data_IF_254020203042
#
_entry.id   IF_254020203042
#
_cell.length_a   1.000
_cell.length_b   1.000
_cell.length_c   1.000
_cell.angle_alpha   90.00
_cell.angle_beta   90.00
_cell.angle_gamma   90.00
#
_symmetry.space_group_name_H-M   'P 1'
#
loop_
_entity.id
_entity.type
_entity.pdbx_description
1 polymer ?
#
# COMPACT_ATOMS: atom_id res chain seq x y z
N UNK A 1 -57.65 -80.79 -93.67
CA UNK A 1 -59.03 -81.42 -93.45
C UNK A 1 -58.82 -81.29 -92.01
N UNK A 2 -60.16 -80.90 -91.40
CA UNK A 2 -61.21 -80.55 -90.59
C UNK A 2 -61.05 -81.74 -89.07
N UNK A 3 -61.84 -81.27 -88.15
CA UNK A 3 -62.49 -81.93 -87.23
C UNK A 3 -61.39 -82.27 -85.92
N UNK A 4 -61.41 -81.49 -84.67
CA UNK A 4 -62.54 -81.59 -83.70
C UNK A 4 -62.33 -82.63 -82.75
N UNK A 5 -62.35 -82.51 -81.37
CA UNK A 5 -62.80 -82.98 -79.97
C UNK A 5 -61.70 -83.92 -79.56
N UNK A 6 -61.34 -83.99 -78.20
CA UNK A 6 -62.43 -83.68 -76.94
C UNK A 6 -61.49 -83.76 -75.45
N UNK A 7 -61.40 -83.47 -74.41
CA UNK A 7 -61.22 -83.30 -73.18
C UNK A 7 -61.22 -84.17 -72.46
N UNK A 8 -60.46 -84.65 -71.60
CA UNK A 8 -60.31 -85.13 -70.26
C UNK A 8 -59.21 -85.16 -69.82
N UNK A 9 -58.57 -84.34 -68.68
CA UNK A 9 -58.59 -85.12 -67.07
C UNK A 9 -57.76 -85.92 -66.56
N UNK A 10 -56.74 -85.73 -65.83
CA UNK A 10 -56.38 -86.93 -64.42
C UNK A 10 -55.10 -86.18 -63.36
N UNK A 11 -55.54 -86.33 -62.57
CA UNK A 11 -54.48 -85.84 -61.39
C UNK A 11 -53.35 -86.54 -61.46
N UNK A 12 -52.21 -85.49 -61.17
CA UNK A 12 -50.69 -86.22 -60.99
C UNK A 12 -50.49 -86.68 -59.45
N UNK A 13 -49.66 -87.74 -59.20
CA UNK A 13 -49.77 -88.05 -57.52
C UNK A 13 -48.14 -86.81 -57.17
N UNK A 14 -48.40 -86.22 -56.08
CA UNK A 14 -47.58 -85.80 -54.90
C UNK A 14 -46.17 -86.70 -54.61
N UNK A 15 -44.82 -86.34 -55.09
CA UNK A 15 -43.86 -87.69 -54.06
C UNK A 15 -43.07 -86.42 -53.67
N UNK A 16 -42.49 -86.76 -52.55
CA UNK A 16 -42.31 -86.08 -51.05
C UNK A 16 -41.23 -85.49 -51.38
N UNK A 17 -41.60 -83.88 -51.77
CA UNK A 17 -39.98 -83.58 -51.87
C UNK A 17 -39.12 -83.28 -50.28
N UNK A 18 -38.09 -83.68 -50.66
CA UNK A 18 -36.99 -83.19 -49.82
C UNK A 18 -37.01 -82.14 -49.59
N UNK A 19 -37.32 -81.56 -48.42
CA UNK A 19 -36.88 -79.77 -47.67
C UNK A 19 -35.56 -79.77 -47.83
N UNK A 20 -34.81 -79.55 -48.71
CA UNK A 20 -33.31 -78.64 -48.71
C UNK A 20 -33.69 -77.71 -48.24
N UNK A 21 -33.05 -77.59 -46.97
CA UNK A 21 -33.23 -75.76 -46.42
C UNK A 21 -32.18 -75.22 -46.96
N UNK A 22 -32.29 -74.42 -48.22
CA UNK A 22 -31.70 -73.33 -48.86
C UNK A 22 -31.28 -72.08 -47.76
N UNK A 23 -30.40 -72.11 -46.75
CA UNK A 23 -30.04 -70.77 -46.51
C UNK A 23 -29.86 -69.94 -47.51
N UNK A 24 -31.48 -69.35 -47.52
CA UNK A 24 -31.42 -67.97 -48.39
C UNK A 24 -30.66 -67.18 -47.73
N UNK A 25 -29.18 -66.77 -47.16
CA UNK A 25 -29.30 -65.08 -46.58
C UNK A 25 -29.51 -64.16 -47.36
N UNK A 26 -31.12 -64.08 -47.42
CA UNK A 26 -30.95 -62.58 -48.26
C UNK A 26 -30.24 -61.50 -47.24
N UNK A 27 -29.72 -60.81 -48.02
CA UNK A 27 -28.95 -59.73 -47.96
C UNK A 27 -30.42 -58.55 -48.03
N UNK A 28 -30.94 -58.92 -46.94
CA UNK A 28 -31.74 -57.50 -46.81
C UNK A 28 -30.72 -56.36 -47.00
N UNK A 29 -31.20 -55.45 -48.45
CA UNK A 29 -30.32 -54.73 -48.65
C UNK A 29 -29.69 -53.73 -47.73
N UNK A 30 -28.45 -54.03 -48.41
CA UNK A 30 -26.72 -52.57 -47.59
C UNK A 30 -28.07 -51.58 -46.87
N UNK A 31 -27.36 -51.33 -45.58
CA UNK A 31 -28.10 -50.69 -44.45
C UNK A 31 -28.47 -49.45 -45.04
N UNK A 32 -29.54 -48.95 -44.58
CA UNK A 32 -29.73 -47.37 -44.40
C UNK A 32 -29.05 -46.93 -43.57
N UNK A 33 -27.70 -46.44 -43.38
CA UNK A 33 -27.64 -45.67 -42.67
C UNK A 33 -26.31 -44.88 -43.90
N UNK A 34 -26.77 -43.88 -44.21
CA UNK A 34 -26.43 -42.62 -45.53
C UNK A 34 -26.11 -41.44 -44.29
N UNK A 35 -24.90 -41.63 -43.57
CA UNK A 35 -24.65 -40.27 -42.66
C UNK A 35 -24.38 -39.21 -43.68
N UNK A 36 -25.52 -38.17 -44.31
CA UNK A 36 -26.13 -37.17 -44.93
C UNK A 36 -26.32 -36.05 -43.38
N UNK A 37 -24.97 -35.94 -42.69
CA UNK A 37 -24.91 -34.92 -41.70
C UNK A 37 -23.63 -34.41 -41.61
N UNK A 38 -24.01 -33.15 -41.70
CA UNK A 38 -23.05 -31.59 -42.00
C UNK A 38 -23.18 -30.30 -41.03
N UNK A 39 -22.20 -30.07 -40.64
CA UNK A 39 -23.06 -29.26 -39.88
C UNK A 39 -22.89 -27.42 -40.58
N UNK A 40 -23.70 -26.46 -40.40
CA UNK A 40 -23.34 -25.19 -41.17
C UNK A 40 -22.16 -24.62 -40.85
N UNK A 41 -21.79 -23.80 -42.31
CA UNK A 41 -20.47 -23.26 -41.51
C UNK A 41 -20.82 -21.88 -40.76
N UNK A 42 -19.77 -22.00 -40.31
CA UNK A 42 -19.66 -20.45 -38.90
C UNK A 42 -19.26 -20.04 -39.24
N UNK A 43 -19.43 -19.18 -40.27
CA UNK A 43 -18.93 -17.70 -40.61
C UNK A 43 -17.87 -17.23 -40.13
N UNK A 44 -16.61 -17.92 -39.93
CA UNK A 44 -15.52 -17.37 -39.35
C UNK A 44 -14.73 -16.25 -40.54
N UNK A 45 -13.56 -15.96 -40.41
CA UNK A 45 -12.76 -15.05 -41.40
C UNK A 45 -12.99 -13.29 -40.90
N UNK A 46 -12.21 -12.52 -41.65
CA UNK A 46 -12.16 -11.07 -41.31
C UNK A 46 -13.39 -10.91 -41.78
N UNK A 47 -13.47 -9.55 -40.64
CA UNK A 47 -15.02 -8.91 -40.50
C UNK A 47 -14.82 -7.32 -40.82
N UNK A 48 -13.14 -6.99 -40.70
CA UNK A 48 -13.03 -6.07 -40.82
C UNK A 48 -11.58 -6.30 -41.65
N UNK A 49 -11.42 -5.43 -43.07
CA UNK A 49 -9.89 -4.99 -43.48
C UNK A 49 -9.33 -4.35 -43.10
N UNK A 50 -7.81 -4.65 -44.19
CA UNK A 50 -6.52 -3.60 -43.60
C UNK A 50 -7.23 -1.89 -43.95
N UNK A 51 -6.92 -1.29 -43.52
CA UNK A 51 -7.07 0.47 -43.37
C UNK A 51 -8.45 1.08 -43.70
N UNK A 52 -9.30 0.10 -42.72
CA UNK A 52 -10.62 0.05 -42.50
C UNK A 52 -10.73 0.63 -40.98
N UNK A 53 -11.76 2.20 -40.70
CA UNK A 53 -11.90 2.57 -39.57
C UNK A 53 -12.98 1.64 -38.84
N UNK A 54 -12.63 1.37 -37.26
CA UNK A 54 -13.59 0.66 -36.56
C UNK A 54 -13.57 1.89 -35.58
N UNK A 55 -14.38 0.98 -34.21
CA UNK A 55 -15.23 1.64 -33.30
C UNK A 55 -15.04 0.29 -32.41
N UNK A 56 -14.82 1.18 -31.29
CA UNK A 56 -14.84 0.63 -29.80
C UNK A 56 -16.06 -0.69 -29.72
N UNK A 57 -15.43 -1.88 -29.57
CA UNK A 57 -16.38 -3.04 -29.45
C UNK A 57 -16.45 -3.76 -30.65
N UNK A 58 -16.27 -2.91 -32.15
CA UNK A 58 -16.28 -3.62 -33.14
C UNK A 58 -15.57 -4.79 -33.64
N UNK A 59 -16.19 -5.72 -34.07
CA UNK A 59 -15.59 -7.37 -34.10
C UNK A 59 -14.51 -7.38 -35.48
N UNK A 60 -13.34 -7.25 -35.63
CA UNK A 60 -12.07 -7.33 -36.43
C UNK A 60 -12.14 -9.02 -37.23
N UNK A 61 -12.00 -9.85 -36.44
CA UNK A 61 -11.66 -11.55 -36.81
C UNK A 61 -12.41 -12.22 -36.23
N UNK A 62 -13.03 -12.79 -36.83
CA UNK A 62 -14.02 -14.15 -35.97
C UNK A 62 -12.96 -15.60 -36.48
N UNK A 63 -12.95 -16.19 -35.60
CA UNK A 63 -11.73 -17.12 -35.99
C UNK A 63 -11.67 -18.67 -34.65
N UNK A 64 -10.73 -19.99 -35.40
CA UNK A 64 -11.10 -20.79 -34.26
C UNK A 64 -9.64 -20.96 -34.11
N UNK A 65 -8.77 -20.79 -32.69
CA UNK A 65 -7.78 -20.77 -32.33
C UNK A 65 -7.36 -19.19 -32.68
N UNK A 66 -5.93 -18.90 -32.26
CA UNK A 66 -5.50 -17.64 -32.46
C UNK A 66 -4.82 -17.82 -34.34
N UNK A 67 -5.10 -17.55 -35.12
CA UNK A 67 -4.92 -17.30 -36.63
C UNK A 67 -4.26 -16.14 -36.60
N UNK A 68 -4.68 -14.87 -36.18
CA UNK A 68 -4.09 -14.05 -35.86
C UNK A 68 -4.43 -13.88 -34.20
N UNK A 69 -3.13 -12.86 -34.04
CA UNK A 69 -3.00 -12.39 -32.38
C UNK A 69 -3.76 -11.25 -32.21
N UNK A 70 -4.10 -11.00 -31.27
CA UNK A 70 -4.16 -9.29 -30.58
C UNK A 70 -3.41 -8.66 -30.71
N UNK A 71 -2.94 -7.59 -31.60
CA UNK A 71 -1.49 -6.34 -31.39
C UNK A 71 -2.13 -5.30 -31.01
N UNK A 72 -2.05 -4.47 -31.25
CA UNK A 72 -1.80 -2.75 -29.95
C UNK A 72 -3.77 -2.80 -30.32
N UNK A 73 -4.37 -2.03 -29.30
CA UNK A 73 -5.46 -1.56 -29.32
C UNK A 73 -6.65 -2.68 -29.64
N UNK A 74 -6.29 -3.62 -29.71
CA UNK A 74 -7.32 -4.68 -30.14
C UNK A 74 -7.26 -5.95 -28.52
N UNK A 75 -8.33 -6.34 -28.47
CA UNK A 75 -8.62 -7.58 -27.24
C UNK A 75 -9.06 -8.48 -28.03
N UNK A 76 -9.09 -9.86 -26.92
CA UNK A 76 -9.42 -11.14 -27.65
C UNK A 76 -10.60 -11.47 -26.94
N UNK A 77 -11.41 -12.32 -27.77
CA UNK A 77 -12.68 -13.07 -26.47
C UNK A 77 -12.56 -14.08 -26.56
N UNK A 78 -13.41 -14.75 -25.75
CA UNK A 78 -13.40 -15.96 -25.35
C UNK A 78 -13.50 -17.29 -26.55
N UNK A 79 -14.32 -16.75 -27.87
CA UNK A 79 -13.65 -17.58 -28.69
C UNK A 79 -12.35 -17.34 -29.87
N UNK A 80 -11.72 -16.34 -29.43
CA UNK A 80 -10.67 -16.10 -30.00
C UNK A 80 -10.99 -14.79 -30.95
N UNK A 81 -12.08 -14.45 -31.08
CA UNK A 81 -12.65 -13.00 -31.46
C UNK A 81 -11.91 -11.96 -31.48
N UNK A 82 -11.69 -11.32 -32.49
CA UNK A 82 -10.51 -9.92 -32.48
C UNK A 82 -11.58 -8.72 -32.54
N UNK A 83 -11.51 -8.01 -31.39
CA UNK A 83 -12.40 -6.67 -31.64
C UNK A 83 -11.47 -5.50 -30.96
N UNK A 84 -11.83 -4.77 -31.31
CA UNK A 84 -11.38 -2.78 -31.26
C UNK A 84 -11.38 -2.40 -29.85
N UNK A 85 -10.38 -2.45 -29.28
CA UNK A 85 -10.45 -1.30 -28.08
C UNK A 85 -10.50 0.13 -27.93
N UNK A 86 -9.75 0.48 -29.09
CA UNK A 86 -10.23 2.07 -29.62
C UNK A 86 -10.70 2.60 -30.83
N UNK A 87 -11.66 3.58 -31.30
CA UNK A 87 -11.39 4.03 -32.48
C UNK A 87 -10.28 4.18 -33.62
N UNK A 88 -9.75 3.61 -34.43
CA UNK A 88 -9.31 3.46 -34.96
C UNK A 88 -9.06 2.93 -36.55
N UNK A 89 -8.06 2.78 -37.18
CA UNK A 89 -7.70 2.05 -38.71
C UNK A 89 -6.96 0.96 -38.30
N UNK A 90 -7.99 -0.48 -38.91
CA UNK A 90 -7.05 -1.48 -38.72
C UNK A 90 -5.85 -2.11 -39.38
N UNK A 91 -5.14 -2.12 -39.07
CA UNK A 91 -3.24 -2.98 -39.35
C UNK A 91 -3.36 -4.46 -39.32
N UNK A 92 -3.08 -4.66 -39.81
CA UNK A 92 -2.25 -6.23 -40.18
C UNK A 92 -0.96 -6.54 -40.63
N UNK A 93 -0.17 -7.32 -39.39
CA UNK A 93 1.19 -6.71 -39.34
C UNK A 93 1.83 -8.17 -38.77
N UNK A 94 3.17 -8.10 -39.00
CA UNK A 94 4.44 -9.11 -38.27
C UNK A 94 4.90 -8.22 -36.88
N UNK A 95 5.20 -8.82 -36.18
CA UNK A 95 6.10 -8.23 -35.12
C UNK A 95 7.45 -9.11 -35.07
N UNK A 96 8.61 -8.03 -35.33
CA UNK A 96 10.13 -8.97 -34.95
C UNK A 96 10.11 -9.48 -33.17
N UNK A 97 9.11 -8.97 -32.65
CA UNK A 97 9.31 -9.87 -31.32
C UNK A 97 8.75 -10.89 -31.28
N UNK A 98 7.89 -11.34 -32.12
CA UNK A 98 7.15 -12.66 -31.89
C UNK A 98 7.09 -13.25 -33.47
N UNK A 99 8.36 -13.85 -33.75
CA UNK A 99 8.89 -14.59 -35.24
C UNK A 99 7.31 -16.15 -35.22
N UNK A 100 7.08 -15.60 -36.34
CA UNK A 100 5.91 -16.58 -36.79
C UNK A 100 4.33 -16.66 -36.45
N UNK A 101 4.15 -15.29 -35.51
CA UNK A 101 2.71 -14.54 -35.40
C UNK A 101 2.49 -13.50 -36.17
N UNK A 102 1.14 -13.36 -36.49
CA UNK A 102 0.68 -12.47 -37.35
C UNK A 102 -0.62 -11.90 -36.01
N UNK A 103 -0.04 -10.49 -36.33
CA UNK A 103 -1.13 -9.83 -35.94
C UNK A 103 -1.91 -8.69 -36.37
N UNK A 104 -2.74 -8.51 -35.43
CA UNK A 104 -3.89 -7.10 -35.79
C UNK A 104 -4.21 -6.22 -34.46
N UNK A 105 -3.39 -5.31 -34.89
CA UNK A 105 -4.04 -3.76 -34.39
C UNK A 105 -4.70 -2.97 -34.93
N UNK A 106 -5.17 -2.00 -34.20
CA UNK A 106 -6.13 -1.03 -34.44
C UNK A 106 -5.12 0.64 -34.38
N UNK A 107 -4.29 1.62 -35.28
CA UNK A 107 -3.37 2.32 -35.68
C UNK A 107 -4.88 3.35 -35.20
N UNK A 108 -4.16 4.73 -34.11
CA UNK A 108 -4.94 5.58 -33.66
C UNK A 108 -5.22 6.79 -34.78
N UNK A 109 -4.43 7.03 -35.97
CA UNK A 109 -4.78 7.72 -37.09
C UNK A 109 -4.32 7.26 -38.10
N UNK A 110 -4.78 7.38 -39.20
CA UNK A 110 -4.78 6.72 -41.02
C UNK A 110 -3.50 6.28 -41.17
N UNK A 111 -2.66 7.55 -41.11
CA UNK A 111 -1.28 7.46 -41.40
C UNK A 111 -0.11 6.52 -40.42
N UNK A 112 -0.28 5.99 -39.36
CA UNK A 112 0.37 6.00 -38.40
C UNK A 112 0.45 3.75 -38.63
N UNK A 113 1.65 3.75 -39.21
CA UNK A 113 1.93 1.81 -39.30
C UNK A 113 2.19 1.20 -38.05
N UNK A 114 2.03 -0.10 -38.12
CA UNK A 114 2.14 -0.75 -37.20
C UNK A 114 2.90 -1.89 -37.72
N UNK A 115 3.77 -2.51 -37.27
CA UNK A 115 4.54 -2.08 -35.46
C UNK A 115 4.71 -0.53 -35.66
N UNK A 116 4.59 -0.31 -34.30
CA UNK A 116 5.75 1.05 -33.94
C UNK A 116 6.66 0.67 -33.42
N UNK A 117 7.65 1.22 -34.05
CA UNK A 117 9.30 1.26 -33.38
C UNK A 117 8.95 1.33 -31.75
N UNK A 118 10.03 0.50 -31.18
CA UNK A 118 9.80 -0.68 -29.98
C UNK A 118 10.12 0.85 -28.79
N UNK A 119 11.16 1.95 -29.02
CA UNK A 119 11.63 2.89 -28.31
C UNK A 119 11.13 3.64 -28.29
N UNK A 120 10.18 3.97 -29.14
CA UNK A 120 9.19 5.24 -29.51
C UNK A 120 8.19 5.31 -28.79
N UNK A 121 7.67 6.69 -28.05
CA UNK A 121 6.48 6.63 -26.99
C UNK A 121 4.96 6.18 -27.53
N UNK A 122 4.45 5.24 -26.86
CA UNK A 122 3.37 5.18 -27.10
C UNK A 122 2.33 5.86 -27.32
N UNK A 123 1.75 6.23 -28.43
CA UNK A 123 0.52 6.93 -29.00
C UNK A 123 -0.52 6.05 -28.21
N UNK A 124 -1.37 7.17 -27.49
CA UNK A 124 -2.79 7.17 -26.20
C UNK A 124 -3.37 7.98 -27.03
N UNK A 125 -4.60 7.28 -26.69
CA UNK A 125 -6.17 8.13 -26.83
C UNK A 125 -6.28 8.43 -25.62
N UNK A 126 -6.68 10.20 -25.54
CA UNK A 126 -7.32 10.50 -23.50
C UNK A 126 -8.72 10.17 -23.63
N UNK A 127 -9.46 10.31 -24.98
CA UNK A 127 -11.01 9.55 -24.89
C UNK A 127 -11.73 10.20 -23.88
N UNK A 128 -11.59 11.79 -23.59
CA UNK A 128 -12.59 12.24 -22.39
C UNK A 128 -12.76 14.07 -22.98
N UNK A 129 -13.95 14.53 -22.46
CA UNK A 129 -13.81 15.97 -22.95
C UNK A 129 -13.78 16.55 -21.67
N UNK A 130 -13.26 17.57 -21.35
CA UNK A 130 -13.97 18.74 -20.59
C UNK A 130 -15.50 19.64 -19.96
N UNK A 131 -15.70 19.26 -18.95
CA UNK A 131 -17.37 19.54 -19.06
C UNK A 131 -17.40 21.11 -18.53
N UNK A 132 -18.57 21.63 -18.84
CA UNK A 132 -18.38 22.63 -18.39
C UNK A 132 -20.28 23.23 -18.07
N UNK A 133 -20.35 24.34 -17.16
CA UNK A 133 -21.32 24.57 -16.19
C UNK A 133 -21.88 23.10 -15.22
N UNK A 134 -23.43 22.87 -15.70
CA UNK A 134 -24.09 22.22 -14.09
C UNK A 134 -23.47 20.96 -14.50
N UNK A 135 -22.84 20.52 -15.64
CA UNK A 135 -22.56 18.81 -15.86
C UNK A 135 -21.32 19.09 -15.06
N UNK A 136 -20.69 19.77 -15.08
CA UNK A 136 -19.13 19.96 -14.31
C UNK A 136 -19.34 19.80 -12.60
N UNK A 137 -20.59 20.41 -12.07
CA UNK A 137 -20.77 20.57 -10.63
C UNK A 137 -21.53 19.04 -10.64
N UNK A 138 -22.57 18.48 -11.49
CA UNK A 138 -22.68 17.21 -10.57
C UNK A 138 -21.70 16.13 -10.98
N UNK A 139 -21.09 15.63 -12.19
CA UNK A 139 -19.57 15.22 -11.91
C UNK A 139 -18.52 15.10 -10.37
N UNK A 140 -18.33 16.55 -10.33
CA UNK A 140 -17.46 17.10 -8.90
C UNK A 140 -18.59 16.26 -7.41
N UNK A 141 -19.39 16.52 -7.30
CA UNK A 141 -20.31 15.87 -6.33
C UNK A 141 -20.29 14.33 -6.36
N UNK A 142 -20.10 13.55 -7.66
CA UNK A 142 -19.95 12.05 -7.95
C UNK A 142 -18.86 11.89 -7.02
N UNK A 143 -19.45 10.45 -6.20
CA UNK A 143 -18.53 9.85 -5.05
C UNK A 143 -18.83 8.60 -5.33
N UNK A 144 -17.38 7.60 -5.46
CA UNK A 144 -17.47 6.02 -5.61
C UNK A 144 -18.74 5.49 -3.91
N UNK A 145 -19.12 4.60 -4.25
CA UNK A 145 -19.76 4.21 -2.85
C UNK A 145 -18.85 4.08 -1.38
N UNK A 146 -17.69 3.61 -1.84
CA UNK A 146 -16.59 3.16 -0.44
C UNK A 146 -15.96 4.53 0.13
N UNK A 147 -15.89 5.99 -0.95
CA UNK A 147 -15.33 6.97 -0.57
C UNK A 147 -16.39 7.67 0.01
N UNK A 148 -17.91 7.59 -0.31
CA UNK A 148 -19.02 8.29 0.05
C UNK A 148 -19.34 7.65 2.02
N UNK A 149 -19.19 6.30 1.99
CA UNK A 149 -19.59 5.82 3.38
C UNK A 149 -18.09 6.16 4.02
N UNK A 150 -17.53 6.59 3.82
CA UNK A 150 -16.08 6.66 4.45
C UNK A 150 -15.63 8.16 4.93
N UNK A 151 -16.86 9.17 4.07
CA UNK A 151 -16.49 10.61 4.17
C UNK A 151 -16.62 10.93 5.39
N UNK A 152 -17.86 10.55 6.11
CA UNK A 152 -17.80 11.32 7.35
C UNK A 152 -16.62 10.99 8.31
N UNK A 153 -16.89 10.14 8.97
CA UNK A 153 -15.43 9.28 9.48
C UNK A 153 -14.08 9.94 9.08
N UNK A 154 -13.56 10.45 7.84
CA UNK A 154 -12.79 10.84 7.73
C UNK A 154 -12.83 12.14 7.79
N UNK A 155 -13.70 12.89 7.83
CA UNK A 155 -14.10 14.34 8.45
C UNK A 155 -13.65 14.59 9.77
N UNK A 156 -14.78 14.16 10.05
CA UNK A 156 -14.12 13.88 12.26
C UNK A 156 -12.50 13.66 12.57
N UNK A 157 -12.38 12.86 11.77
CA UNK A 157 -10.58 12.72 11.89
C UNK A 157 -9.64 13.63 11.21
N UNK A 158 -9.79 14.51 10.38
CA UNK A 158 -9.73 15.26 9.81
C UNK A 158 -9.75 16.89 10.83
N UNK A 159 -11.14 17.09 11.36
CA UNK A 159 -11.04 17.65 12.82
C UNK A 159 -10.53 17.91 14.19
N UNK A 160 -10.57 16.20 14.74
CA UNK A 160 -9.73 16.07 15.72
C UNK A 160 -8.06 16.06 15.56
N UNK A 161 -7.76 16.40 14.36
CA UNK A 161 -6.67 16.42 14.04
C UNK A 161 -6.18 18.31 13.66
N UNK A 162 -7.43 18.70 13.51
CA UNK A 162 -6.96 20.11 13.56
C UNK A 162 -7.16 20.56 14.94
N UNK A 163 -8.10 20.26 16.01
CA UNK A 163 -7.83 20.65 17.43
C UNK A 163 -6.89 20.43 18.14
N UNK A 164 -6.44 19.11 17.66
CA UNK A 164 -5.54 18.57 18.19
C UNK A 164 -3.51 19.45 17.58
N UNK A 165 -4.01 20.13 16.95
CA UNK A 165 -2.95 20.91 16.43
C UNK A 165 -3.31 22.59 17.04
N UNK A 166 -4.65 23.34 17.19
CA UNK A 166 -4.37 24.29 17.77
C UNK A 166 -4.45 24.13 19.03
N UNK A 167 -4.42 22.81 20.23
CA UNK A 167 -4.15 22.83 21.46
C UNK A 167 -2.98 22.73 21.20
N UNK A 168 -1.82 22.46 20.59
CA UNK A 168 -0.39 22.64 20.73
C UNK A 168 0.07 23.89 20.41
N UNK A 169 -0.54 24.33 19.61
CA UNK A 169 -0.21 25.92 19.26
C UNK A 169 -0.34 26.85 20.36
N UNK A 170 -1.82 26.67 21.07
CA UNK A 170 -2.12 27.32 22.49
C UNK A 170 -1.20 26.99 23.70
N UNK A 171 -0.55 25.84 23.75
CA UNK A 171 0.66 25.16 24.67
C UNK A 171 1.95 26.19 24.06
N UNK A 172 2.47 26.11 22.65
CA UNK A 172 3.89 26.75 22.45
C UNK A 172 3.66 28.00 22.30
N UNK A 173 2.51 28.69 21.78
CA UNK A 173 2.19 30.23 22.58
C UNK A 173 2.26 30.56 24.25
N UNK A 174 1.81 29.17 24.87
CA UNK A 174 1.68 29.70 26.23
C UNK A 174 3.74 29.74 26.50
N UNK A 175 3.93 28.91 26.25
CA UNK A 175 5.34 28.20 26.88
C UNK A 175 6.33 29.45 26.47
N UNK A 176 6.20 29.82 25.32
CA UNK A 176 6.92 31.27 24.66
C UNK A 176 6.59 32.51 25.17
N UNK A 177 5.56 32.99 25.97
CA UNK A 177 5.12 34.04 26.56
C UNK A 177 5.48 33.49 28.41
N UNK A 178 5.16 32.40 29.26
CA UNK A 178 5.17 32.50 30.01
C UNK A 178 6.50 31.65 30.73
N UNK A 179 7.39 31.03 29.83
CA UNK A 179 8.23 30.27 30.19
C UNK A 179 9.71 30.96 29.58
N UNK A 180 9.81 31.42 28.42
CA UNK A 180 10.57 32.10 27.91
C UNK A 180 10.94 33.55 27.27
N UNK A 181 9.44 34.01 28.14
CA UNK A 181 9.84 35.50 28.32
C UNK A 181 9.75 35.91 26.47
N UNK A 182 9.71 35.67 25.33
CA UNK A 182 9.45 36.24 24.30
C UNK A 182 8.31 36.73 23.62
N UNK A 183 8.12 38.29 23.99
CA UNK A 183 7.34 38.95 23.67
C UNK A 183 7.32 39.26 21.81
N UNK A 184 6.42 38.49 21.28
CA UNK A 184 6.46 38.85 20.04
C UNK A 184 4.51 39.72 19.79
N UNK A 185 4.49 40.35 18.42
CA UNK A 185 3.23 40.89 18.40
C UNK A 185 2.42 39.55 18.25
N UNK A 186 1.22 39.86 17.84
CA UNK A 186 0.21 39.10 17.81
C UNK A 186 0.46 38.00 16.23
N UNK A 187 0.64 38.56 15.49
CA UNK A 187 0.78 38.05 13.75
C UNK A 187 2.09 37.45 14.05
N UNK A 188 3.08 37.92 15.10
CA UNK A 188 4.58 37.09 14.70
C UNK A 188 4.22 35.78 15.82
N UNK A 189 3.55 35.78 16.80
CA UNK A 189 3.41 34.56 17.74
C UNK A 189 2.50 33.95 17.00
N UNK A 190 1.56 33.80 16.04
CA UNK A 190 0.28 33.51 15.27
C UNK A 190 1.71 32.35 14.42
N UNK A 191 2.47 33.24 13.50
CA UNK A 191 3.38 32.45 12.67
C UNK A 191 4.36 31.34 13.66
N UNK A 192 5.43 32.25 14.57
CA UNK A 192 5.89 31.35 15.55
C UNK A 192 5.32 29.97 15.83
N UNK A 193 4.06 30.17 16.67
CA UNK A 193 3.27 28.77 16.65
C UNK A 193 3.06 27.74 15.65
N UNK A 194 2.97 28.33 14.61
CA UNK A 194 2.70 27.34 13.24
C UNK A 194 3.68 26.58 13.13
N UNK A 195 4.70 27.55 12.76
CA UNK A 195 5.89 27.20 12.44
C UNK A 195 6.71 26.25 13.51
N UNK A 196 6.73 26.34 14.84
CA UNK A 196 6.85 25.42 15.85
C UNK A 196 5.89 23.98 15.79
N UNK A 197 4.99 23.96 16.10
CA UNK A 197 4.18 22.67 15.09
C UNK A 197 4.72 22.17 14.01
N UNK A 198 4.75 22.69 12.51
CA UNK A 198 5.78 22.21 12.21
C UNK A 198 6.88 21.03 12.24
N UNK A 199 7.48 22.36 13.06
CA UNK A 199 9.08 21.58 13.47
C UNK A 199 9.16 20.64 14.60
N UNK A 200 7.80 20.26 15.00
CA UNK A 200 7.29 19.35 15.73
C UNK A 200 7.26 18.36 15.38
N UNK A 201 6.37 18.55 14.23
CA UNK A 201 5.53 16.78 13.16
C UNK A 201 6.92 16.79 12.39
N UNK A 202 8.01 17.26 11.55
CA UNK A 202 8.81 16.82 11.40
C UNK A 202 10.08 16.33 12.10
N UNK A 203 10.25 16.74 13.85
CA UNK A 203 11.06 15.79 14.84
C UNK A 203 10.26 14.43 14.64
N UNK A 204 9.19 14.56 15.03
CA UNK A 204 8.34 13.16 15.13
C UNK A 204 8.17 12.44 13.84
N UNK A 205 8.66 13.46 13.02
CA UNK A 205 8.73 12.21 11.48
C UNK A 205 10.08 11.11 11.51
N UNK A 206 11.28 11.97 12.22
CA UNK A 206 12.84 11.28 11.96
C UNK A 206 13.32 12.36 11.36
N UNK A 207 13.05 13.53 11.28
CA UNK A 207 14.38 14.63 10.31
C UNK A 207 15.36 15.06 11.72
N UNK A 208 16.23 15.45 11.05
CA UNK A 208 17.50 16.01 11.96
C UNK A 208 16.73 17.63 12.55
N UNK A 209 16.74 18.07 13.83
CA UNK A 209 16.52 18.99 14.09
C UNK A 209 16.98 20.73 13.20
N UNK A 210 17.93 20.93 12.27
CA UNK A 210 18.70 21.75 11.16
C UNK A 210 17.39 21.19 9.97
N UNK A 211 17.27 20.07 9.34
CA UNK A 211 16.60 19.70 8.18
C UNK A 211 15.41 19.87 8.85
N UNK A 212 14.77 19.90 10.43
CA UNK A 212 12.96 20.10 10.54
C UNK A 212 13.24 21.53 10.35
N UNK A 213 13.89 22.10 10.99
CA UNK A 213 13.49 23.81 10.86
C UNK A 213 13.56 24.38 9.29
N UNK A 214 14.53 23.77 8.70
CA UNK A 214 14.84 24.33 7.67
C UNK A 214 13.29 24.02 6.04
N UNK A 215 12.96 22.82 6.67
CA UNK A 215 11.93 22.18 5.74
C UNK A 215 10.49 23.03 6.66
N UNK A 216 10.53 23.44 7.46
CA UNK A 216 9.22 24.43 8.56
C UNK A 216 9.27 25.39 7.92
N UNK A 217 10.14 25.83 7.55
CA UNK A 217 10.71 27.43 7.42
C UNK A 217 10.17 28.01 5.61
N UNK A 218 10.43 26.68 4.91
CA UNK A 218 10.32 26.62 3.28
C UNK A 218 8.90 26.32 3.36
N UNK A 219 8.32 25.35 3.63
CA UNK A 219 6.87 25.43 3.82
C UNK A 219 6.31 26.22 4.18
N UNK A 220 6.81 27.64 5.12
CA UNK A 220 6.00 28.71 5.67
C UNK A 220 5.76 29.67 4.36
N UNK A 221 7.38 29.71 3.56
CA UNK A 221 7.60 30.77 2.99
C UNK A 221 6.88 30.06 1.22
N UNK A 222 6.41 29.09 0.92
CA UNK A 222 5.92 28.56 -0.29
C UNK A 222 4.18 29.47 0.11
N UNK A 223 3.52 28.49 1.13
CA UNK A 223 2.26 28.92 2.05
C UNK A 223 1.97 30.47 1.33
N UNK A 224 2.94 31.50 1.74
CA UNK A 224 3.02 32.78 1.30
C UNK A 224 3.13 33.11 0.24
N UNK A 225 3.93 32.59 -1.08
CA UNK A 225 4.52 33.09 -2.51
C UNK A 225 3.28 33.85 -3.06
N UNK A 226 1.47 32.93 -3.42
CA UNK A 226 0.68 33.49 -3.75
C UNK A 226 0.34 34.88 -3.21
N UNK A 227 0.70 35.43 -1.91
CA UNK A 227 -0.33 36.42 -1.52
C UNK A 227 0.45 37.91 -1.96
N UNK A 228 -0.63 38.63 -1.74
CA UNK A 228 -0.68 40.13 -2.43
C UNK A 228 0.35 40.93 -1.55
N UNK A 229 0.64 40.27 -0.29
CA UNK A 229 2.05 41.00 1.01
C UNK A 229 3.15 40.32 1.10
N UNK A 230 3.74 39.77 -0.54
CA UNK A 230 4.66 38.74 -0.08
C UNK A 230 5.75 38.96 1.23
N UNK A 231 6.75 39.89 0.10
CA UNK A 231 7.70 40.45 0.92
C UNK A 231 7.89 40.58 2.19
N UNK A 232 6.70 41.40 2.65
CA UNK A 232 6.73 42.24 4.01
C UNK A 232 6.67 40.63 4.95
N UNK A 233 5.90 40.13 5.17
CA UNK A 233 5.53 38.76 5.20
C UNK A 233 6.10 37.81 5.44
N UNK A 234 7.26 37.65 4.49
CA UNK A 234 8.14 36.45 4.50
C UNK A 234 9.65 37.00 5.19
N UNK A 235 9.76 38.39 5.30
CA UNK A 235 10.36 39.27 6.34
C UNK A 235 10.51 39.49 7.37
N UNK A 236 8.92 39.52 8.18
CA UNK A 236 8.44 39.18 8.92
C UNK A 236 8.48 37.48 9.57
N UNK A 237 8.61 36.67 8.92
CA UNK A 237 8.80 35.13 8.66
C UNK A 237 9.93 34.79 9.35
N UNK A 238 10.70 35.55 8.40
CA UNK A 238 12.51 35.13 8.67
C UNK A 238 12.94 35.79 10.06
N UNK A 239 12.88 37.04 10.30
CA UNK A 239 13.10 37.80 12.00
C UNK A 239 12.42 36.78 13.13
N UNK A 240 10.90 36.53 12.80
CA UNK A 240 10.66 35.89 13.39
C UNK A 240 11.27 34.31 13.79
N UNK A 241 11.05 33.24 12.90
CA UNK A 241 11.88 32.01 12.77
C UNK A 241 13.31 32.14 13.65
N UNK A 242 13.90 33.31 13.19
CA UNK A 242 15.53 33.42 13.88
C UNK A 242 15.61 33.62 14.99
N UNK A 243 14.21 34.65 15.93
CA UNK A 243 14.24 34.67 17.11
C UNK A 243 14.01 33.59 18.38
N UNK A 244 13.00 32.84 17.03
CA UNK A 244 12.58 31.87 18.11
C UNK A 244 13.34 30.58 18.09
N UNK A 245 14.28 30.43 16.44
CA UNK A 245 15.57 29.58 16.91
C UNK A 245 16.13 29.66 17.80
N UNK A 246 16.85 30.70 17.77
CA UNK A 246 17.66 31.26 19.00
C UNK A 246 17.23 31.02 20.22
N UNK A 247 15.75 31.16 20.44
CA UNK A 247 15.08 31.03 21.96
C UNK A 247 14.92 29.72 22.37
N UNK A 248 14.49 28.83 21.31
CA UNK A 248 13.52 27.41 21.46
C UNK A 248 14.87 26.29 21.33
N UNK A 249 14.14 25.17 22.23
CA UNK A 249 14.68 23.98 21.33
C UNK A 249 13.67 23.18 21.89
N UNK A 250 13.60 21.51 20.80
CA UNK A 250 12.51 20.73 21.56
C UNK A 250 13.28 19.42 22.31
N UNK A 251 12.14 18.83 23.23
CA UNK A 251 13.39 18.11 23.93
C UNK A 251 13.12 16.61 23.03
N UNK A 252 13.81 15.09 24.09
CA UNK A 252 13.42 13.93 23.28
C UNK A 252 12.03 13.89 23.30
N UNK A 253 11.22 14.39 23.82
CA UNK A 253 9.50 13.89 24.24
C UNK A 253 9.32 14.67 23.00
N UNK A 254 9.63 15.70 22.38
CA UNK A 254 9.54 16.56 21.58
C UNK A 254 8.43 17.77 22.34
N UNK A 255 8.67 18.01 23.64
CA UNK A 255 8.58 19.04 24.40
C UNK A 255 9.14 20.40 24.37
N UNK A 256 8.49 21.39 24.27
CA UNK A 256 9.12 22.80 23.82
C UNK A 256 9.84 23.42 25.04
N UNK A 257 11.06 23.64 24.95
CA UNK A 257 11.84 24.51 26.47
C UNK A 257 13.11 25.81 25.62
N UNK A 258 13.60 25.68 26.12
CA UNK A 258 14.75 27.00 26.25
C UNK A 258 15.80 26.44 25.02
N UNK A 259 16.53 27.43 24.24
CA UNK A 259 17.45 26.85 23.48
C UNK A 259 18.33 26.38 24.36
N UNK A 260 19.50 25.43 23.96
CA UNK A 260 20.37 24.98 24.47
C UNK A 260 21.31 24.44 23.11
N UNK A 261 22.45 24.74 23.86
CA UNK A 261 23.52 25.39 22.65
C UNK A 261 24.03 23.07 22.48
N UNK A 262 25.18 22.57 21.75
CA UNK A 262 25.25 21.24 21.56
C UNK A 262 26.51 21.54 22.19
N UNK A 263 27.68 22.28 22.77
CA UNK A 263 28.49 22.43 24.05
C UNK A 263 27.90 22.28 24.96
N UNK A 264 26.53 22.71 25.65
CA UNK A 264 25.88 22.89 26.56
C UNK A 264 25.51 21.55 27.03
N UNK A 265 24.49 20.81 25.77
CA UNK A 265 24.42 19.74 26.03
C UNK A 265 25.52 18.61 26.19
N UNK A 266 26.56 18.67 25.53
CA UNK A 266 27.94 17.49 26.11
C UNK A 266 28.08 17.82 27.46
N UNK A 267 28.63 19.34 28.44
CA UNK A 267 28.84 19.21 29.55
C UNK A 267 27.53 18.57 30.38
N UNK A 268 26.17 19.18 30.12
CA UNK A 268 25.36 18.50 30.83
C UNK A 268 25.12 16.95 30.65
N UNK A 269 25.45 16.36 29.52
CA UNK A 269 25.59 14.59 29.37
C UNK A 269 26.82 14.23 30.52
N UNK A 270 27.92 14.85 30.25
CA UNK A 270 29.63 14.08 30.96
C UNK A 270 29.01 14.51 32.16
N UNK A 271 28.36 15.63 32.63
CA UNK A 271 27.96 16.01 34.32
C UNK A 271 26.87 14.92 35.07
N UNK A 272 26.14 14.56 33.99
CA UNK A 272 25.01 13.30 34.16
C UNK A 272 25.45 11.93 34.37
N UNK A 273 26.67 11.82 33.81
CA UNK A 273 27.31 10.11 33.66
C UNK A 273 28.36 10.40 34.58
N UNK A 274 28.70 11.22 35.57
CA UNK A 274 29.79 11.40 36.06
C UNK A 274 29.29 11.15 37.42
N UNK A 275 27.91 11.57 37.64
CA UNK A 275 27.30 11.88 38.62
C UNK A 275 26.45 10.72 38.74
N UNK A 276 26.32 9.66 38.02
CA UNK A 276 25.59 8.31 37.98
C UNK A 276 26.46 7.05 37.79
N UNK A 277 28.30 7.76 37.55
CA UNK A 277 28.79 6.63 37.68
C UNK A 277 29.25 5.84 38.87
N UNK A 278 29.29 6.62 39.83
CA UNK A 278 29.54 5.98 41.23
C UNK A 278 28.19 5.70 41.88
N UNK A 279 27.10 5.76 41.81
CA UNK A 279 26.07 5.79 42.51
C UNK A 279 25.07 4.01 42.07
N UNK A 280 25.47 3.35 43.53
CA UNK A 280 24.84 1.83 43.90
C UNK A 280 23.29 2.41 44.88
N UNK A 281 22.61 2.15 44.09
CA UNK A 281 21.26 2.08 44.67
C UNK A 281 20.99 0.84 45.88
N UNK A 282 21.10 1.32 47.05
CA UNK A 282 20.82 0.42 48.24
C UNK A 282 19.65 0.80 48.99
N UNK A 283 19.38 2.49 49.35
CA UNK A 283 18.07 3.36 50.19
C UNK A 283 16.97 3.54 48.90
N UNK A 284 15.80 3.87 49.43
CA UNK A 284 14.66 4.78 48.68
C UNK A 284 15.13 6.17 48.35
N UNK A 285 15.82 6.68 49.19
CA UNK A 285 16.81 7.87 49.26
C UNK A 285 17.50 7.91 47.86
N UNK A 286 18.34 7.03 47.99
CA UNK A 286 19.29 7.05 46.63
C UNK A 286 18.50 6.80 45.39
N UNK A 287 17.37 6.05 45.42
CA UNK A 287 16.87 5.46 44.44
C UNK A 287 16.22 6.86 44.05
N UNK A 288 15.43 7.68 44.86
CA UNK A 288 15.01 8.75 44.75
C UNK A 288 15.39 9.83 43.81
N UNK A 289 16.99 10.17 44.65
CA UNK A 289 18.30 10.84 43.92
C UNK A 289 18.62 10.94 42.32
N UNK A 290 18.24 9.13 42.00
CA UNK A 290 18.65 9.00 40.61
C UNK A 290 17.24 9.45 39.79
N UNK A 291 15.85 8.96 40.35
CA UNK A 291 15.17 9.36 39.59
C UNK A 291 14.90 10.96 39.19
N UNK A 292 15.60 11.88 40.30
CA UNK A 292 15.46 13.04 40.55
C UNK A 292 16.02 13.39 38.89
N UNK A 293 17.76 13.22 39.60
CA UNK A 293 18.78 13.37 38.37
C UNK A 293 18.21 12.97 36.90
N UNK A 294 17.44 12.05 36.79
CA UNK A 294 17.01 11.58 35.12
C UNK A 294 15.77 12.37 35.06
N UNK A 295 15.20 12.99 35.65
CA UNK A 295 13.89 13.66 35.37
C UNK A 295 13.89 14.65 34.56
N UNK A 296 15.36 15.54 35.01
CA UNK A 296 15.55 16.56 33.22
C UNK A 296 16.06 15.91 32.00
N UNK A 297 17.06 14.99 32.38
CA UNK A 297 17.35 14.29 31.24
C UNK A 297 17.18 14.32 30.28
N UNK A 298 15.70 14.67 29.69
CA UNK A 298 14.92 14.15 28.23
C UNK A 298 15.46 15.72 27.56
N UNK A 299 15.73 16.75 28.46
CA UNK A 299 15.78 17.95 27.65
C UNK A 299 17.57 18.41 27.11
N UNK A 300 18.27 17.72 27.27
CA UNK A 300 19.75 17.56 26.61
C UNK A 300 19.96 15.87 26.09
N UNK A 301 19.53 15.17 26.37
CA UNK A 301 19.57 13.84 26.06
C UNK A 301 18.58 13.03 24.74
N UNK A 302 19.06 12.26 24.30
CA UNK A 302 18.57 11.76 23.08
C UNK A 302 17.49 10.81 23.72
N UNK A 303 16.78 9.91 23.04
CA UNK A 303 15.39 9.33 23.74
C UNK A 303 16.21 7.87 23.97
N UNK A 304 17.28 7.81 22.87
CA UNK A 304 17.91 5.94 22.93
C UNK A 304 18.61 6.11 23.96
N UNK A 305 19.61 7.23 24.25
CA UNK A 305 20.78 7.13 25.58
C UNK A 305 19.85 7.62 26.75
N UNK A 306 18.70 7.91 26.89
CA UNK A 306 17.95 7.94 27.94
C UNK A 306 17.26 7.00 28.49
N UNK A 307 17.01 6.30 27.48
CA UNK A 307 16.71 4.64 27.72
C UNK A 307 17.97 3.86 28.11
N UNK A 308 18.64 4.02 27.97
CA UNK A 308 19.97 2.86 27.87
C UNK A 308 20.05 3.49 29.59
N UNK A 309 20.46 4.30 29.74
CA UNK A 309 20.89 5.15 31.48
C UNK A 309 19.54 4.60 32.77
N UNK A 310 18.30 4.91 31.98
CA UNK A 310 17.30 4.21 33.05
C UNK A 310 17.54 2.77 32.53
N UNK A 311 17.75 2.05 31.87
CA UNK A 311 18.24 0.81 32.09
C UNK A 311 19.29 0.30 32.82
N UNK A 312 20.31 1.19 32.69
CA UNK A 312 21.24 0.60 33.15
C UNK A 312 21.21 0.71 35.28
N UNK A 313 20.56 2.12 35.54
CA UNK A 313 20.74 2.40 36.35
C UNK A 313 19.32 1.83 37.67
N UNK A 314 18.49 2.30 36.79
CA UNK A 314 17.07 1.73 37.35
C UNK A 314 16.43 -0.11 37.03
N UNK A 315 17.53 -0.81 37.11
CA UNK A 315 17.39 -1.93 37.07
C UNK A 315 15.98 -2.39 38.04
N UNK A 316 15.32 -3.16 37.63
CA UNK A 316 13.93 -3.87 38.32
C UNK A 316 14.35 -4.54 39.66
N UNK A 317 15.74 -5.66 39.41
CA UNK A 317 16.14 -6.53 40.35
C UNK A 317 17.94 -6.21 40.51
N UNK A 318 18.26 -5.75 41.13
CA UNK A 318 19.81 -6.18 41.68
C UNK A 318 20.44 -7.20 41.15
N UNK A 319 21.67 -7.02 41.04
CA UNK A 319 22.56 -8.71 40.84
C UNK A 319 22.74 -9.13 41.76
N UNK A 320 23.05 -10.86 41.70
CA UNK A 320 23.20 -11.88 43.13
C UNK A 320 24.47 -11.43 44.01
N UNK A 321 25.18 -10.72 43.75
CA UNK A 321 26.07 -10.30 44.57
C UNK A 321 25.89 -9.15 46.04
N UNK A 322 24.82 -8.74 45.27
CA UNK A 322 24.44 -7.79 46.87
C UNK A 322 23.38 -8.17 47.86
N UNK A 323 23.11 -8.53 47.68
CA UNK A 323 21.22 -9.12 48.28
C UNK A 323 20.05 -10.17 48.57
N UNK A 324 21.78 -11.60 48.42
CA UNK A 324 21.43 -12.92 48.83
C UNK A 324 21.00 -13.20 50.61
N UNK A 325 20.07 -13.56 50.56
CA UNK A 325 19.97 -14.07 52.33
C UNK A 325 20.24 -15.81 52.42
N UNK A 326 20.32 -16.28 53.31
CA UNK A 326 21.02 -17.52 53.50
C UNK A 326 19.89 -18.53 53.64
N UNK A 327 18.47 -17.76 54.54
CA UNK A 327 17.57 -18.70 55.15
C UNK A 327 15.99 -17.70 54.48
N UNK A 328 15.07 -18.49 54.21
CA UNK A 328 13.64 -17.72 54.00
C UNK A 328 13.06 -17.52 54.96
N UNK A 329 12.78 -16.23 55.29
CA UNK A 329 12.45 -15.73 55.55
C UNK A 329 11.41 -14.20 55.45
N UNK A 330 10.21 -13.41 56.17
CA UNK A 330 9.51 -12.34 56.02
C UNK A 330 9.93 -11.41 55.06
N UNK A 331 10.93 -11.02 54.92
CA UNK A 331 11.98 -9.79 54.49
C UNK A 331 12.83 -10.50 52.71
N UNK A 332 12.39 -12.05 52.53
CA UNK A 332 13.02 -12.62 51.30
C UNK A 332 11.94 -12.83 50.41
N UNK A 333 12.41 -13.26 49.18
CA UNK A 333 11.59 -13.75 47.82
C UNK A 333 12.46 -14.97 47.63
N UNK A 334 11.85 -15.78 47.57
CA UNK A 334 12.35 -17.80 46.55
C UNK A 334 12.04 -17.56 45.10
N UNK A 335 13.23 -17.37 44.67
CA UNK A 335 12.95 -17.43 42.86
C UNK A 335 14.17 -18.87 42.92
N UNK A 336 13.56 -19.48 41.66
CA UNK A 336 13.97 -21.09 41.21
C UNK A 336 14.69 -20.78 40.04
N UNK A 337 15.76 -20.95 39.38
CA UNK A 337 15.81 -21.04 38.20
C UNK A 337 17.14 -22.63 37.93
N UNK A 338 17.08 -22.73 36.68
CA UNK A 338 17.22 -24.10 36.18
C UNK A 338 19.25 -23.54 36.14
N UNK A 339 19.82 -24.42 36.68
CA UNK A 339 21.25 -24.43 36.80
C UNK A 339 22.05 -25.46 35.51
N UNK A 340 22.78 -24.97 34.32
CA UNK A 340 23.04 -25.54 33.32
C UNK A 340 24.30 -26.62 33.42
N UNK A 341 25.17 -25.45 34.10
CA UNK A 341 26.76 -26.35 34.61
C UNK A 341 26.30 -27.78 35.56
N UNK A 342 25.35 -27.53 36.36
CA UNK A 342 24.80 -28.79 37.77
C UNK A 342 23.70 -29.15 36.89
N UNK A 343 23.40 -29.28 36.26
CA UNK A 343 21.67 -29.51 35.42
C UNK A 343 20.26 -29.86 36.60
N UNK A 344 20.57 -28.86 37.88
CA UNK A 344 19.41 -28.88 38.64
C UNK A 344 18.83 -27.78 38.88
N UNK A 345 18.05 -28.50 39.58
CA UNK A 345 16.96 -26.80 40.18
C UNK A 345 17.62 -25.79 41.03
N UNK A 346 18.31 -24.71 41.16
CA UNK A 346 18.82 -23.57 42.22
C UNK A 346 17.74 -23.03 42.73
N UNK A 347 17.41 -22.73 44.02
CA UNK A 347 16.95 -22.39 44.81
C UNK A 347 17.67 -20.93 45.50
N UNK A 348 16.99 -20.18 44.77
CA UNK A 348 17.87 -18.56 45.34
C UNK A 348 17.41 -17.64 46.42
N UNK A 349 17.40 -16.85 47.38
CA UNK A 349 16.78 -16.36 48.63
C UNK A 349 17.45 -15.09 48.42
N UNK A 350 15.90 -14.07 47.65
CA UNK A 350 16.64 -12.48 47.42
C UNK A 350 15.96 -11.70 48.58
N UNK A 351 16.66 -11.15 48.85
CA UNK A 351 16.22 -10.13 50.25
C UNK A 351 15.26 -8.79 49.19
N UNK A 352 13.99 -8.80 50.30
CA UNK A 352 13.19 -7.59 49.19
C UNK A 352 13.79 -6.65 49.03
N UNK A 353 14.85 -5.95 49.70
CA UNK A 353 15.64 -4.62 48.98
C UNK A 353 16.47 -4.82 48.27
N UNK A 354 16.24 -6.25 47.48
CA UNK A 354 17.25 -6.17 45.88
C UNK A 354 16.21 -5.79 44.86
N UNK A 355 14.84 -5.46 45.45
CA UNK A 355 13.71 -4.97 43.86
C UNK A 355 13.64 -4.10 44.23
N UNK A 356 13.56 -3.30 42.93
CA UNK A 356 14.08 -1.50 43.15
C UNK A 356 12.21 -1.17 43.50
N UNK A 357 11.15 -2.26 43.20
CA UNK A 357 10.11 -1.83 43.64
C UNK A 357 9.84 -1.88 44.77
N UNK A 358 10.35 -2.10 45.98
CA UNK A 358 10.54 -2.60 47.07
C UNK A 358 11.20 -1.63 48.24
N UNK A 359 12.14 -1.04 47.30
CA UNK A 359 12.84 -0.29 48.31
C UNK A 359 11.89 1.17 47.57
#
# INVERSE_FOLDING_TARGET
MSFWKVATQWQMPLRPSILVQVRTATKRAAGSRTSMKDSAGRRLGPKKTEGQRVEVGQIIMRQRGTKFYPGENVGIGKDHTLFALEPGWVRYYLDPFHEGRKFVGVALYQDLRLPIDHFAPRVRRFGRQLLSGEKASVEEQALPRSVFLAKEKILERAQQRTDAREQRRAEFGRVLREELGLLLDQDAEQLATEYLVRVHTNLKNGFNDGDARFNAMYYMEVRMRNTPEMEDKTELLKKTVEAVNAATSFSNKFELGRHISEDERVAWREALHSDLAGLVIRTADEKQRVVERLKEASKYLSLSEEIHLRRKFLKPVKPETEAVAGVPGKETVTIKRFNYETRKVDTIIREKKAFLAKL
#
